data_IF_108212456638
#
_entry.id   IF_108212456638
#
_cell.length_a   1.000
_cell.length_b   1.000
_cell.length_c   1.000
_cell.angle_alpha   90.00
_cell.angle_beta   90.00
_cell.angle_gamma   90.00
#
_symmetry.space_group_name_H-M   'P 1'
#
loop_
_entity.id
_entity.type
_entity.pdbx_description
1 polymer ?
#
# COMPACT_ATOMS: atom_id res chain seq x y z
N UNK A 1 -9.44 -22.78 -2.32
CA UNK A 1 -9.92 -22.05 -2.98
C UNK A 1 -9.41 -21.32 -4.49
N UNK A 2 -9.56 -20.99 -5.28
CA UNK A 2 -8.93 -20.80 -6.74
C UNK A 2 -9.21 -19.42 -6.87
N UNK A 3 -8.15 -18.52 -6.70
CA UNK A 3 -8.58 -17.09 -7.33
C UNK A 3 -8.13 -16.79 -9.01
N UNK A 4 -9.42 -16.84 -9.65
CA UNK A 4 -9.00 -16.21 -11.31
C UNK A 4 -8.74 -14.69 -10.55
N UNK A 5 -7.46 -14.40 -11.47
CA UNK A 5 -7.31 -12.95 -11.65
C UNK A 5 -6.75 -12.68 -12.75
N UNK A 6 -7.98 -12.09 -13.60
CA UNK A 6 -7.29 -11.83 -15.11
C UNK A 6 -7.34 -10.74 -15.26
N UNK A 7 -7.12 -9.62 -14.24
CA UNK A 7 -6.30 -7.90 -14.58
C UNK A 7 -6.15 -7.81 -13.20
N UNK A 8 -4.58 -7.45 -13.08
CA UNK A 8 -4.25 -7.00 -12.04
C UNK A 8 -4.82 -5.93 -11.21
N UNK A 9 -5.65 -5.40 -11.33
CA UNK A 9 -6.89 -4.35 -10.80
C UNK A 9 -7.78 -5.25 -10.04
N UNK A 10 -7.65 -6.34 -10.02
CA UNK A 10 -8.74 -7.41 -9.10
C UNK A 10 -7.91 -7.68 -7.95
N UNK A 11 -7.09 -7.37 -7.36
CA UNK A 11 -6.99 -6.68 -6.02
C UNK A 11 -7.59 -6.07 -5.43
N UNK A 12 -8.02 -5.15 -6.03
CA UNK A 12 -8.92 -3.91 -5.00
C UNK A 12 -10.01 -4.64 -4.42
N UNK A 13 -10.80 -5.66 -4.98
CA UNK A 13 -11.58 -6.21 -4.83
C UNK A 13 -11.90 -7.37 -3.92
N UNK A 14 -10.59 -7.54 -3.52
CA UNK A 14 -10.35 -8.61 -2.68
C UNK A 14 -10.38 -8.46 -1.31
N UNK A 15 -10.93 -9.87 -0.78
CA UNK A 15 -11.19 -9.35 1.35
C UNK A 15 -9.99 -9.71 2.11
N UNK A 16 -9.38 -9.30 3.23
CA UNK A 16 -8.49 -9.56 3.83
C UNK A 16 -7.98 -11.13 3.65
N UNK A 17 -8.91 -12.17 4.06
CA UNK A 17 -8.98 -13.23 4.12
C UNK A 17 -8.08 -13.94 2.49
N UNK A 18 -8.43 -13.18 1.13
CA UNK A 18 -8.57 -13.81 0.27
C UNK A 18 -6.64 -13.29 -0.09
N UNK A 19 -6.73 -11.98 0.29
CA UNK A 19 -4.76 -11.26 0.43
C UNK A 19 -4.03 -12.37 1.34
N UNK A 20 -4.43 -12.66 2.21
CA UNK A 20 -3.66 -13.95 3.13
C UNK A 20 -2.60 -14.65 2.25
N UNK A 21 -3.63 -15.35 1.19
CA UNK A 21 -2.98 -16.85 0.47
C UNK A 21 -2.79 -16.40 -0.84
N UNK A 22 -2.20 -14.95 -1.28
CA UNK A 22 -1.18 -14.20 -2.11
C UNK A 22 0.13 -14.31 -1.37
N UNK A 23 1.02 -15.18 -2.31
CA UNK A 23 2.15 -14.96 -2.16
C UNK A 23 2.85 -13.68 -1.97
N UNK A 24 3.85 -13.27 -1.20
CA UNK A 24 4.67 -12.29 -1.15
C UNK A 24 5.36 -11.88 -2.19
N UNK A 25 5.99 -12.71 -3.23
CA UNK A 25 6.52 -12.45 -4.42
C UNK A 25 5.27 -12.40 -5.63
N UNK A 26 3.89 -12.67 -5.35
CA UNK A 26 3.40 -12.39 -6.64
C UNK A 26 2.85 -10.94 -6.22
N UNK A 27 2.72 -10.78 -4.69
CA UNK A 27 2.04 -9.54 -4.53
C UNK A 27 2.74 -8.20 -4.65
N UNK A 28 4.36 -8.70 -4.64
CA UNK A 28 5.37 -7.25 -5.01
C UNK A 28 5.82 -7.49 -6.66
N UNK A 29 5.79 -8.74 -7.59
CA UNK A 29 5.97 -8.60 -8.99
C UNK A 29 4.53 -8.01 -9.70
N UNK A 30 3.55 -8.57 -9.09
CA UNK A 30 2.66 -8.17 -10.47
C UNK A 30 1.25 -7.13 -9.64
N UNK A 31 1.16 -6.75 -8.77
CA UNK A 31 0.25 -6.18 -7.75
C UNK A 31 1.29 -4.86 -7.00
N UNK A 32 2.63 -5.03 -7.49
CA UNK A 32 3.37 -3.69 -6.43
C UNK A 32 2.46 -2.48 -6.80
N UNK A 33 2.11 -1.90 -7.59
CA UNK A 33 1.32 -0.33 -8.09
C UNK A 33 0.16 0.02 -6.87
N UNK A 34 -0.41 -1.38 -7.27
CA UNK A 34 -1.85 -2.02 -6.23
C UNK A 34 -1.97 -1.99 -4.24
N UNK A 35 -0.43 -2.07 -3.86
CA UNK A 35 -0.56 -2.17 -2.56
C UNK A 35 -0.71 -1.17 -1.61
N UNK A 36 -0.32 -0.60 -2.61
CA UNK A 36 -1.19 1.09 -1.30
C UNK A 36 -2.23 0.97 -1.50
N UNK A 37 -3.26 0.94 -2.12
CA UNK A 37 -4.94 0.76 -2.38
C UNK A 37 -4.94 -0.26 -1.75
N UNK A 38 -4.80 -1.61 -1.32
CA UNK A 38 -5.13 -2.67 -0.30
C UNK A 38 -4.65 -2.46 0.83
N UNK A 39 -3.75 -1.20 1.16
CA UNK A 39 -2.82 -1.92 2.22
C UNK A 39 -3.55 -1.86 3.90
N UNK A 40 -4.93 -1.48 4.13
CA UNK A 40 -5.42 -1.61 4.92
C UNK A 40 -5.53 -2.98 4.84
N UNK A 41 -6.34 -3.43 4.02
CA UNK A 41 -6.75 -5.29 3.98
C UNK A 41 -5.71 -6.05 3.89
N UNK A 42 -4.76 -5.70 3.78
CA UNK A 42 -3.39 -6.61 4.24
C UNK A 42 -3.57 -7.39 5.23
N UNK A 43 -2.97 -8.40 5.53
CA UNK A 43 -2.37 -8.87 6.93
C UNK A 43 -1.26 -8.38 7.65
N UNK A 44 -1.47 -8.26 8.72
CA UNK A 44 -0.44 -7.46 9.48
C UNK A 44 1.43 -8.46 9.23
N UNK A 45 1.31 -9.80 9.03
CA UNK A 45 2.58 -10.36 9.14
C UNK A 45 2.91 -9.75 7.31
N UNK A 46 2.26 -9.59 6.83
CA UNK A 46 2.94 -8.76 5.41
C UNK A 46 3.12 -7.44 5.70
N UNK A 47 2.29 -6.75 6.31
CA UNK A 47 2.94 -4.73 6.16
C UNK A 47 3.84 -4.77 7.35
N UNK A 48 4.78 -6.01 7.67
CA UNK A 48 5.81 -5.50 8.79
C UNK A 48 6.99 -6.11 7.46
N UNK A 49 6.51 -6.73 6.65
CA UNK A 49 7.76 -6.94 5.89
C UNK A 49 7.83 -5.65 5.44
N UNK A 50 9.74 -5.24 5.25
CA UNK A 50 10.28 -4.35 4.28
C UNK A 50 10.27 -3.90 3.09
N UNK A 51 10.09 -4.77 2.55
CA UNK A 51 10.27 -4.97 0.79
C UNK A 51 8.64 -4.32 0.42
N UNK A 52 7.40 -4.84 1.60
CA UNK A 52 5.96 -4.52 1.23
C UNK A 52 5.84 -3.24 1.87
N UNK A 53 6.68 -2.62 2.70
CA UNK A 53 6.78 -1.78 3.33
C UNK A 53 6.85 -0.34 2.52
N UNK A 54 8.11 -0.78 1.99
CA UNK A 54 8.02 0.85 0.46
C UNK A 54 6.79 0.94 -0.77
N UNK A 55 5.97 0.39 -0.63
CA UNK A 55 4.69 0.77 -1.41
C UNK A 55 3.73 0.90 -0.38
N UNK A 56 3.82 1.22 1.01
CA UNK A 56 3.02 1.89 1.42
C UNK A 56 3.11 3.68 1.54
N UNK A 57 2.09 4.11 0.86
CA UNK A 57 2.16 5.44 0.62
C UNK A 57 1.27 6.22 1.90
N UNK A 58 1.98 7.60 2.54
CA UNK A 58 1.33 7.90 3.55
C UNK A 58 0.19 8.96 3.31
N UNK A 59 -1.16 8.50 3.10
CA UNK A 59 -2.01 9.40 2.74
C UNK A 59 -2.13 10.45 3.38
N UNK A 60 -1.76 10.47 5.21
CA UNK A 60 -1.92 11.85 5.54
C UNK A 60 -1.06 12.45 5.70
N UNK A 61 0.16 12.67 4.80
CA UNK A 61 1.01 13.70 4.43
C UNK A 61 0.51 14.17 3.04
N UNK A 62 0.42 13.57 2.67
CA UNK A 62 -0.70 13.93 1.15
C UNK A 62 -1.65 15.52 1.72
N UNK A 63 -1.10 16.35 1.58
CA UNK A 63 -2.25 17.41 1.80
C UNK A 63 -1.35 18.43 2.70
N UNK A 64 -0.40 18.19 3.11
CA UNK A 64 0.16 19.28 3.94
C UNK A 64 0.73 20.58 3.55
N UNK A 65 0.62 21.87 4.49
CA UNK A 65 0.45 23.25 3.68
C UNK A 65 1.48 23.85 2.64
N UNK A 66 2.98 22.87 2.83
CA UNK A 66 3.63 23.11 2.42
C UNK A 66 3.99 22.68 1.14
N UNK A 67 3.18 21.43 0.51
CA UNK A 67 2.70 20.59 -0.79
C UNK A 67 1.60 21.53 -1.60
N UNK A 68 1.07 22.56 -1.23
CA UNK A 68 -0.06 23.12 -2.16
C UNK A 68 0.15 23.93 -3.54
N UNK A 69 1.53 23.51 -3.69
CA UNK A 69 1.87 24.70 -4.79
C UNK A 69 1.83 23.36 -6.03
N UNK A 70 1.64 22.42 -5.49
CA UNK A 70 0.90 21.92 -7.34
C UNK A 70 -0.49 22.83 -7.45
N UNK A 71 -0.96 23.29 -8.46
CA UNK A 71 -2.10 24.11 -9.00
C UNK A 71 -2.91 22.87 -9.54
N UNK A 72 -2.68 22.04 -10.41
CA UNK A 72 -2.87 20.92 -11.49
C UNK A 72 -2.41 19.34 -11.44
N UNK A 73 -1.72 19.19 -10.14
CA UNK A 73 -1.62 17.71 -10.19
C UNK A 73 -1.46 17.07 -8.59
N UNK A 74 -1.87 15.75 -9.10
CA UNK A 74 -2.51 15.33 -7.75
C UNK A 74 -0.93 15.24 -6.57
N UNK A 75 -1.15 15.72 -5.27
CA UNK A 75 0.14 15.56 -4.63
C UNK A 75 0.86 14.70 -4.26
N UNK A 76 2.44 14.84 -4.08
CA UNK A 76 3.31 14.29 -4.43
C UNK A 76 3.18 13.21 -3.11
N UNK A 77 2.98 12.03 -3.51
CA UNK A 77 2.80 10.92 -2.39
C UNK A 77 3.99 10.55 -1.86
N UNK A 78 4.41 11.04 -0.76
CA UNK A 78 5.42 10.65 0.22
C UNK A 78 5.54 9.19 0.94
N UNK A 79 6.71 8.64 -0.25
CA UNK A 79 7.20 7.25 0.26
C UNK A 79 7.47 7.50 1.17
N UNK A 80 7.76 6.32 2.36
CA UNK A 80 8.17 6.55 4.04
C UNK A 80 8.32 7.79 4.59
N UNK A 81 7.67 7.94 4.58
CA UNK A 81 7.42 9.27 5.77
C UNK A 81 7.77 9.03 7.34
N UNK A 82 8.23 9.85 7.60
CA UNK A 82 8.92 9.95 9.22
C UNK A 82 7.54 9.75 10.37
N UNK A 83 6.36 9.73 9.68
CA UNK A 83 5.51 9.96 11.19
C UNK A 83 4.76 8.76 10.81
N UNK A 84 4.49 8.29 9.62
CA UNK A 84 4.51 6.58 9.57
C UNK A 84 5.84 6.19 9.85
N UNK A 85 6.75 6.02 9.90
CA UNK A 85 7.98 5.97 10.38
C UNK A 85 7.67 5.52 12.27
N UNK A 86 7.33 6.48 12.58
CA UNK A 86 7.22 6.85 14.15
C UNK A 86 6.17 5.97 14.45
N UNK A 87 4.82 6.06 13.81
CA UNK A 87 3.82 5.43 14.41
C UNK A 87 3.85 4.06 14.28
N UNK A 88 4.57 3.49 13.11
CA UNK A 88 5.18 1.88 13.28
C UNK A 88 6.23 1.69 14.55
N UNK A 89 6.95 2.45 15.05
CA UNK A 89 7.67 1.88 16.24
C UNK A 89 6.97 2.11 17.47
N UNK A 90 5.52 2.36 17.49
CA UNK A 90 4.81 2.82 18.63
C UNK A 90 3.82 1.70 18.73
N UNK A 91 3.84 0.18 17.83
CA UNK A 91 3.09 -0.49 18.08
C UNK A 91 3.73 -1.46 18.92
#
# INVERSE_FOLDING_TARGET
>A
MYLALCHSSDILDMSAEQLQYIPKIVLLRVYGDYINHVWDKLPEHVKVDSEVRTYRRCDELCNLPWQRTHIDDPAPKIRDCSECQRRAEVC
#
